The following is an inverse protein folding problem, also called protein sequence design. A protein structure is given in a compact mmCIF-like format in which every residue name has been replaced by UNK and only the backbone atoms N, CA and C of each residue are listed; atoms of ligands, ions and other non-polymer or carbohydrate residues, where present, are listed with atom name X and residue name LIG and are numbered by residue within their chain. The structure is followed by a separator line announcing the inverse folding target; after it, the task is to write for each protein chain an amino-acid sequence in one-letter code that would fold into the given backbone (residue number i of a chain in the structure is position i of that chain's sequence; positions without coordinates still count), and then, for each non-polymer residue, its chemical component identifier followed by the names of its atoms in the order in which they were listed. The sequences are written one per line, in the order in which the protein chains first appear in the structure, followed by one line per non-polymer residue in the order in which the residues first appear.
data_IF_163435629594
#
_entry.id   IF_163435629594
#
_cell.length_a   1.000
_cell.length_b   1.000
_cell.length_c   1.000
_cell.angle_alpha   90.00
_cell.angle_beta   90.00
_cell.angle_gamma   90.00
#
_symmetry.space_group_name_H-M   'P 1'
#
loop_
_entity.id
_entity.type
_entity.pdbx_description
1 polymer ?
#
# COMPACT_ATOMS: atom_id res chain seq x y z
N UNK A 1 18.81 21.38 4.74
CA UNK A 1 17.34 22.27 4.36
C UNK A 1 16.24 22.04 5.13
N UNK A 2 14.83 22.72 5.57
CA UNK A 2 13.84 22.24 6.01
C UNK A 2 13.03 21.26 5.18
N UNK A 3 12.17 20.01 5.54
CA UNK A 3 11.53 19.27 4.93
C UNK A 3 10.16 20.18 4.37
N UNK A 4 9.76 20.40 3.53
CA UNK A 4 8.30 20.58 2.81
C UNK A 4 7.24 19.64 3.17
N UNK A 5 5.98 20.11 3.30
CA UNK A 5 5.06 19.82 3.53
C UNK A 5 4.74 18.62 2.67
N UNK A 6 4.28 17.15 3.18
CA UNK A 6 4.19 15.61 2.29
C UNK A 6 2.92 14.63 2.92
N UNK A 7 2.79 14.02 1.58
CA UNK A 7 1.49 13.22 3.11
C UNK A 7 2.27 11.34 1.81
N UNK A 8 2.34 10.78 2.80
CA UNK A 8 2.75 9.14 2.59
C UNK A 8 1.66 8.66 2.31
N UNK A 9 1.16 7.66 1.16
CA UNK A 9 0.22 6.57 1.06
C UNK A 9 1.38 4.91 0.78
N UNK A 10 1.21 4.16 2.02
CA UNK A 10 1.61 2.94 1.43
C UNK A 10 1.02 2.06 1.72
N UNK A 11 1.28 0.53 1.01
CA UNK A 11 0.47 -0.78 1.07
C UNK A 11 1.53 -1.67 1.47
N UNK A 12 1.13 -2.46 2.22
CA UNK A 12 2.16 -3.77 1.90
C UNK A 12 0.98 -5.06 2.54
N UNK A 13 1.93 -6.02 1.90
CA UNK A 13 1.10 -7.02 1.30
C UNK A 13 1.90 -8.44 1.54
N UNK A 14 0.64 -9.51 2.26
CA UNK A 14 1.32 -10.34 2.84
C UNK A 14 -0.10 -11.24 3.48
N UNK A 15 0.92 -13.38 3.22
CA UNK A 15 0.09 -13.91 3.51
C UNK A 15 0.20 -14.45 5.07
N UNK A 16 -0.63 -14.09 5.92
CA UNK A 16 -1.10 -15.00 7.31
C UNK A 16 0.53 -16.09 7.87
N UNK A 17 0.87 -15.25 8.87
CA UNK A 17 1.69 -16.02 9.37
C UNK A 17 3.52 -15.85 8.70
N UNK A 18 3.25 -15.45 7.89
CA UNK A 18 4.31 -15.02 6.72
C UNK A 18 5.37 -14.22 7.52
N UNK A 19 6.51 -14.23 7.01
CA UNK A 19 7.63 -12.62 7.44
C UNK A 19 7.95 -12.11 6.29
N UNK A 20 7.84 -12.70 5.19
CA UNK A 20 8.13 -12.04 3.90
C UNK A 20 7.15 -10.81 3.55
N UNK A 21 7.24 -9.47 3.19
CA UNK A 21 5.98 -8.73 3.22
C UNK A 21 6.62 -8.09 1.81
N UNK A 22 5.46 -7.31 1.25
CA UNK A 22 5.57 -6.65 0.00
C UNK A 22 5.58 -5.28 0.30
N UNK A 23 5.87 -4.94 0.10
CA UNK A 23 5.52 -2.79 0.08
C UNK A 23 5.39 -2.18 -0.65
N UNK A 24 4.62 -1.28 -1.02
CA UNK A 24 4.66 0.16 -1.75
C UNK A 24 4.42 1.26 -1.30
N UNK A 25 5.30 2.51 -1.17
CA UNK A 25 5.27 3.43 -0.54
C UNK A 25 5.00 5.03 -1.81
N UNK A 26 4.41 5.63 -1.69
CA UNK A 26 4.08 6.63 -2.68
C UNK A 26 4.41 8.34 -1.57
N UNK A 27 5.10 9.09 -2.53
CA UNK A 27 5.24 10.39 -1.76
C UNK A 27 4.59 11.26 -2.14
N UNK A 28 3.51 12.01 -1.81
CA UNK A 28 2.90 13.28 -2.40
C UNK A 28 3.78 14.58 -1.87
N UNK A 29 4.31 15.25 -2.44
CA UNK A 29 4.69 16.63 -1.96
C UNK A 29 4.06 18.05 -2.30
N UNK A 30 4.12 18.82 -0.95
CA UNK A 30 3.19 20.39 -1.80
C UNK A 30 1.92 20.16 -1.13
N UNK A 31 1.04 21.10 -1.18
CA UNK A 31 -0.07 21.85 -0.51
C UNK A 31 -1.09 21.19 -1.79
N UNK A 32 -2.04 20.27 -1.85
CA UNK A 32 -2.64 19.56 -3.11
C UNK A 32 -3.95 19.59 -2.60
N UNK A 33 -5.56 19.99 -3.00
CA UNK A 33 -6.49 19.96 -2.49
C UNK A 33 -7.28 19.09 -3.45
N UNK A 34 -6.92 18.41 -3.97
CA UNK A 34 -7.83 16.99 -4.63
C UNK A 34 -7.48 15.82 -4.52
N UNK A 35 -7.81 14.98 -5.15
CA UNK A 35 -7.51 13.39 -4.63
C UNK A 35 -6.14 13.06 -5.36
N UNK A 36 -5.58 12.40 -4.86
CA UNK A 36 -4.26 11.75 -4.64
C UNK A 36 -4.65 10.00 -6.15
N UNK A 37 -3.66 9.80 -6.82
CA UNK A 37 -4.15 8.15 -7.36
C UNK A 37 -3.06 7.74 -7.04
N UNK A 38 -2.82 6.93 -6.74
CA UNK A 38 -1.45 5.56 -6.95
C UNK A 38 -1.73 4.01 -7.19
N UNK A 39 -0.98 3.37 -8.16
CA UNK A 39 -1.39 2.47 -8.64
C UNK A 39 0.32 1.53 -8.33
N UNK A 40 -0.52 0.32 -7.31
CA UNK A 40 0.71 -0.35 -7.16
C UNK A 40 0.75 -1.37 -8.30
N UNK A 41 2.27 -1.55 -8.50
CA UNK A 41 2.46 -2.70 -9.21
C UNK A 41 3.68 -3.82 -9.04
N UNK A 42 3.51 -4.50 -9.06
CA UNK A 42 4.65 -5.48 -8.29
C UNK A 42 5.53 -6.18 -9.42
N UNK A 43 6.78 -6.82 -9.71
CA UNK A 43 7.31 -7.14 -10.49
C UNK A 43 7.05 -9.11 -9.94
N UNK A 44 6.81 -10.08 -11.14
CA UNK A 44 6.69 -11.42 -10.28
C UNK A 44 7.43 -11.72 -9.38
N UNK A 45 9.15 -11.65 -9.02
CA UNK A 45 9.53 -11.77 -8.78
C UNK A 45 9.60 -11.04 -7.10
N UNK A 46 8.99 -10.59 -6.96
CA UNK A 46 8.40 -9.45 -5.63
C UNK A 46 7.07 -10.28 -5.07
N UNK A 47 6.12 -10.97 -5.96
CA UNK A 47 4.80 -11.70 -5.52
C UNK A 47 5.13 -12.28 -4.25
N UNK A 48 4.64 -12.23 -3.19
CA UNK A 48 4.86 -13.19 -1.90
C UNK A 48 3.61 -14.00 -2.75
N UNK A 49 3.97 -15.29 -2.46
CA UNK A 49 3.27 -16.62 -3.01
C UNK A 49 2.60 -17.40 -1.74
N UNK A 50 1.48 -17.54 -1.79
CA UNK A 50 0.89 -18.45 -0.63
C UNK A 50 1.68 -20.08 -0.42
N UNK A 51 1.97 -20.36 0.71
CA UNK A 51 2.57 -21.81 1.41
C UNK A 51 1.61 -22.79 0.47
N UNK A 52 2.26 -24.03 -0.22
CA UNK A 52 1.37 -25.22 -0.82
C UNK A 52 0.58 -26.28 0.29
N UNK A 53 -0.22 -26.19 -0.10
CA UNK A 53 -1.04 -26.78 1.29
C UNK A 53 -2.06 -26.14 2.52
N UNK A 54 -1.48 -24.92 2.28
CA UNK A 54 -1.82 -24.00 2.98
C UNK A 54 -3.16 -23.06 2.98
N UNK A 55 -4.51 -22.66 3.68
CA UNK A 55 -5.27 -21.79 3.08
C UNK A 55 -4.92 -20.34 4.13
N UNK A 56 -4.37 -19.51 3.64
CA UNK A 56 -4.14 -18.31 4.47
C UNK A 56 -4.55 -16.91 4.02
N UNK A 57 -5.25 -16.38 4.76
CA UNK A 57 -5.51 -15.36 4.15
C UNK A 57 -4.71 -13.99 3.56
N UNK A 58 -4.78 -13.63 2.70
CA UNK A 58 -4.17 -12.83 1.85
C UNK A 58 -4.67 -11.25 2.83
N UNK A 59 -3.63 -10.58 3.12
CA UNK A 59 -3.88 -9.13 4.07
C UNK A 59 -3.18 -7.89 3.11
N UNK A 60 -4.05 -7.31 2.94
CA UNK A 60 -3.60 -6.24 2.58
C UNK A 60 -3.84 -5.07 3.60
N UNK A 61 -2.72 -4.17 3.96
CA UNK A 61 -2.89 -2.96 4.90
C UNK A 61 -2.46 -1.95 4.14
N UNK A 62 -3.19 -0.76 4.13
CA UNK A 62 -3.02 0.44 3.26
C UNK A 62 -2.46 1.72 5.00
N UNK A 63 -1.55 2.65 4.55
CA UNK A 63 -1.53 3.50 5.65
C UNK A 63 -1.45 4.64 4.86
N UNK A 64 -2.00 5.81 5.54
CA UNK A 64 -1.89 7.17 5.16
C UNK A 64 -1.28 7.74 6.49
N UNK A 65 -0.39 8.94 5.65
CA UNK A 65 0.66 9.95 6.67
C UNK A 65 0.67 11.21 6.13
N UNK A 66 0.20 11.96 7.06
CA UNK A 66 0.12 13.57 6.60
C UNK A 66 1.46 13.77 7.34
N UNK A 67 2.48 14.54 6.43
CA UNK A 67 3.45 15.17 7.22
C UNK A 67 3.42 16.85 7.52
N UNK A 68 3.61 17.50 8.65
CA UNK A 68 3.52 19.10 8.25
C UNK A 68 4.23 19.48 7.99
N UNK A 69 5.70 19.00 7.64
CA UNK A 69 6.67 19.33 7.15
C UNK A 69 7.58 20.51 7.89
N UNK A 70 7.38 21.82 7.26
CA UNK A 70 7.88 23.40 7.82
C UNK A 70 6.52 24.22 7.76
N UNK A 71 5.43 23.58 7.99
CA UNK A 71 4.32 24.44 8.04
C UNK A 71 4.23 24.96 9.64
N UNK A 72 3.88 26.27 9.93
CA UNK A 72 3.18 26.49 11.44
C UNK A 72 1.59 25.49 11.54
N UNK A 73 1.47 24.52 12.71
CA UNK A 73 0.85 24.11 12.58
C UNK A 73 -0.36 24.61 13.83
N UNK A 74 -0.21 25.56 13.84
CA UNK A 74 -0.76 26.68 14.87
C UNK A 74 -1.49 27.20 14.08
N UNK A 75 -1.56 27.57 12.83
CA UNK A 75 -2.28 28.46 11.80
C UNK A 75 -2.60 27.40 10.74
N UNK A 76 -2.13 26.53 10.43
CA UNK A 76 -2.31 25.32 9.56
C UNK A 76 -2.69 23.97 9.22
N UNK A 77 -3.93 23.21 9.02
CA UNK A 77 -4.14 21.87 8.72
C UNK A 77 -3.34 21.32 8.21
N UNK A 78 -2.43 20.41 8.09
CA UNK A 78 -2.73 19.41 7.27
C UNK A 78 -3.52 18.16 7.19
N UNK A 79 -4.33 17.65 6.25
CA UNK A 79 -5.69 16.47 6.58
C UNK A 79 -5.28 15.57 5.26
N UNK A 80 -5.41 14.28 5.31
CA UNK A 80 -5.34 13.82 4.50
C UNK A 80 -6.34 11.97 4.84
N UNK A 81 -7.33 12.22 4.25
CA UNK A 81 -8.70 10.90 4.17
C UNK A 81 -8.31 9.84 3.02
N UNK A 82 -8.40 8.65 3.03
CA UNK A 82 -8.52 7.29 1.97
C UNK A 82 -9.96 7.51 2.28
N UNK A 83 -11.22 8.13 1.25
CA UNK A 83 -12.08 8.20 0.77
C UNK A 83 -12.36 7.35 -0.30
N UNK A 84 -13.55 6.43 -0.29
CA UNK A 84 -13.93 5.85 -1.80
C UNK A 84 -14.77 6.52 -2.71
N UNK A 85 -14.49 8.10 -2.92
CA UNK A 85 -15.24 9.25 -3.11
C UNK A 85 -15.70 8.57 -4.76
N UNK A 86 -15.83 7.75 -5.56
CA UNK A 86 -16.38 7.39 -6.69
C UNK A 86 -17.20 6.04 -6.90
N UNK A 87 -17.53 5.69 -5.37
CA UNK A 87 -18.76 4.84 -5.59
C UNK A 87 -18.22 3.12 -6.05
N UNK A 88 -17.06 2.82 -6.63
CA UNK A 88 -16.40 1.56 -6.60
C UNK A 88 -15.04 2.08 -6.51
N UNK A 89 -14.04 1.66 -5.47
CA UNK A 89 -12.96 1.48 -5.28
C UNK A 89 -12.50 -0.24 -6.18
N UNK A 90 -12.59 0.11 -7.50
CA UNK A 90 -12.02 -1.31 -7.99
C UNK A 90 -10.90 -1.64 -8.10
N UNK A 91 -10.20 -2.01 -6.83
CA UNK A 91 -9.15 -2.44 -6.83
C UNK A 91 -8.94 -4.04 -7.65
N UNK A 92 -8.72 -3.61 -8.28
CA UNK A 92 -8.44 -4.77 -9.31
C UNK A 92 -7.25 -5.86 -9.04
N UNK A 93 -7.34 -7.01 -8.67
CA UNK A 93 -6.46 -7.88 -8.09
C UNK A 93 -5.75 -8.48 -9.26
N UNK A 94 -4.74 -8.57 -9.75
CA UNK A 94 -4.41 -9.90 -11.06
C UNK A 94 -3.47 -10.38 -10.29
N UNK A 95 -3.86 -11.96 -9.91
CA UNK A 95 -3.07 -12.95 -9.17
C UNK A 95 -2.53 -13.26 -10.62
N UNK A 96 -1.16 -14.03 -9.90
CA UNK A 96 -0.29 -15.11 -10.80
C UNK A 96 -0.10 -16.68 -9.94
N UNK A 97 -0.52 -17.74 -10.44
CA UNK A 97 -0.14 -18.93 -10.27
C UNK A 97 0.92 -19.75 -10.07
N UNK A 98 1.40 -20.02 -8.70
CA UNK A 98 2.44 -21.08 -9.24
C UNK A 98 2.29 -22.31 -8.80
N UNK A 99 3.28 -23.04 -9.60
CA UNK A 99 2.57 -24.64 -8.91
C UNK A 99 3.41 -25.27 -8.01
N UNK A 100 2.85 -26.12 -7.01
CA UNK A 100 3.52 -26.88 -6.32
C UNK A 100 4.44 -27.69 -6.16
N UNK A 101 5.36 -27.87 -5.75
CA UNK A 101 6.12 -29.04 -6.19
C UNK A 101 5.17 -30.67 -6.11
N UNK A 102 5.45 -31.34 -6.53
CA UNK A 102 4.77 -33.04 -6.00
C UNK A 102 4.71 -33.67 -5.04
N UNK A 103 3.90 -33.88 -3.87
CA UNK A 103 4.14 -34.29 -2.93
C UNK A 103 5.38 -35.15 -2.74
N UNK A 104 6.19 -35.60 -1.99
CA UNK A 104 6.68 -35.88 -1.84
C UNK A 104 6.46 -37.38 -1.11
N UNK A 105 6.52 -38.64 -1.99
CA UNK A 105 5.87 -39.53 -1.08
C UNK A 105 6.92 -40.51 -0.11
#
# INVERSE_FOLDING_TARGET
MPSPRSTTGAASYYFQGQSQTSSNTHEFTGAYDDNWQATDTSDIATVVWSPCGELRNFNINTELRANAGTSDTKETTSFIAMDSTDGDVSTTYHFAWKECPPAEK
#
